data_IF_769721845320
#
_entry.id   IF_769721845320
#
_cell.length_a   1.000
_cell.length_b   1.000
_cell.length_c   1.000
_cell.angle_alpha   90.00
_cell.angle_beta   90.00
_cell.angle_gamma   90.00
#
_symmetry.space_group_name_H-M   'P 1'
#
loop_
_entity.id
_entity.type
_entity.pdbx_description
1 polymer ?
#
# COMPACT_ATOMS: atom_id res chain seq x y z
N UNK A 1 -8.04 16.52 15.81
CA UNK A 1 -7.86 17.57 16.88
C UNK A 1 -6.94 18.16 16.75
N UNK A 2 -6.84 19.99 16.49
CA UNK A 2 -6.11 20.95 16.85
C UNK A 2 -4.95 20.82 18.14
N UNK A 3 -3.70 20.54 17.92
CA UNK A 3 -3.22 20.74 19.16
C UNK A 3 -3.23 22.64 19.98
N UNK A 4 -2.69 22.21 21.04
CA UNK A 4 -2.46 23.71 21.64
C UNK A 4 -1.24 23.84 21.68
N UNK A 5 -1.23 25.31 21.98
CA UNK A 5 0.15 26.32 21.56
C UNK A 5 1.55 25.64 22.99
N UNK A 6 0.66 25.25 23.67
CA UNK A 6 1.38 24.88 25.56
C UNK A 6 1.97 23.30 24.99
N UNK A 7 1.34 22.12 24.26
CA UNK A 7 1.54 20.84 23.58
C UNK A 7 2.93 21.22 22.73
N UNK A 8 2.48 21.76 22.02
CA UNK A 8 3.68 22.51 21.05
C UNK A 8 4.84 22.62 21.38
N UNK A 9 4.94 23.72 22.77
CA UNK A 9 6.06 24.24 23.39
C UNK A 9 6.49 22.92 24.02
N UNK A 10 6.09 21.97 24.59
CA UNK A 10 6.70 20.55 25.48
C UNK A 10 7.22 19.56 24.08
N UNK A 11 6.61 19.71 23.19
CA UNK A 11 7.21 18.69 22.16
C UNK A 11 8.76 19.46 21.63
N UNK A 12 9.00 20.23 21.39
CA UNK A 12 9.90 21.49 20.73
C UNK A 12 10.88 21.84 22.10
N UNK A 13 10.61 21.69 23.60
CA UNK A 13 10.96 21.49 24.72
C UNK A 13 12.19 19.85 24.61
N UNK A 14 11.16 19.05 24.59
CA UNK A 14 11.61 17.43 24.67
C UNK A 14 12.62 17.25 23.26
N UNK A 15 12.05 17.81 22.40
CA UNK A 15 12.99 17.77 20.74
C UNK A 15 14.31 17.84 20.94
N UNK A 16 14.12 19.39 22.22
CA UNK A 16 16.23 19.66 22.11
C UNK A 16 16.60 18.88 23.23
N UNK A 17 15.72 18.19 24.20
CA UNK A 17 16.39 17.88 25.61
C UNK A 17 16.95 16.53 24.44
N UNK A 18 16.39 15.98 23.99
CA UNK A 18 16.94 14.63 23.33
C UNK A 18 17.58 14.65 22.05
N UNK A 19 17.72 15.93 21.63
CA UNK A 19 18.80 16.11 20.12
C UNK A 19 17.82 15.79 19.14
N UNK A 20 16.58 15.65 19.00
CA UNK A 20 15.73 15.07 18.04
C UNK A 20 14.99 16.40 17.28
N UNK A 21 14.79 16.42 15.88
CA UNK A 21 14.25 17.99 14.96
C UNK A 21 12.87 17.77 16.22
N UNK A 22 12.28 18.94 15.63
CA UNK A 22 11.39 19.04 16.63
C UNK A 22 10.10 18.58 15.71
N UNK A 23 9.98 18.68 14.48
CA UNK A 23 9.30 18.30 13.53
C UNK A 23 9.10 16.54 13.41
N UNK A 24 10.16 15.88 13.72
CA UNK A 24 10.06 14.40 14.27
C UNK A 24 9.47 14.06 15.30
N UNK A 25 9.77 15.01 16.10
CA UNK A 25 9.10 14.43 17.77
C UNK A 25 7.56 14.56 17.66
N UNK A 26 7.41 16.13 16.78
CA UNK A 26 5.81 15.88 16.71
C UNK A 26 5.72 15.42 15.87
N UNK A 27 6.08 14.93 14.76
CA UNK A 27 5.13 13.31 14.26
C UNK A 27 5.18 11.99 15.21
N UNK A 28 6.48 11.61 16.05
CA UNK A 28 6.12 10.67 16.84
C UNK A 28 5.01 10.84 17.68
N UNK A 29 4.72 12.03 18.50
CA UNK A 29 3.57 12.49 19.33
C UNK A 29 2.34 12.22 18.73
N UNK A 30 2.16 12.59 17.60
CA UNK A 30 1.25 12.23 16.99
C UNK A 30 0.78 10.84 16.62
N UNK A 31 1.51 10.49 15.89
CA UNK A 31 1.41 8.45 16.07
C UNK A 31 0.72 7.82 17.10
N UNK A 32 1.85 8.24 18.33
CA UNK A 32 1.79 7.72 20.04
C UNK A 32 -0.09 8.26 20.27
N UNK A 33 -0.34 9.17 20.14
CA UNK A 33 -1.79 9.61 20.06
C UNK A 33 -2.90 8.61 19.06
N UNK A 34 -2.33 8.66 17.97
CA UNK A 34 -3.19 7.81 17.06
C UNK A 34 -3.49 6.49 17.32
N UNK A 35 -1.87 5.51 17.77
CA UNK A 35 -1.72 4.38 17.45
C UNK A 35 -1.41 3.62 19.00
N UNK A 36 -2.85 3.83 19.50
CA UNK A 36 -2.62 2.57 20.99
C UNK A 36 -1.52 2.55 21.81
N UNK A 37 -0.76 3.69 22.39
CA UNK A 37 0.39 4.14 23.27
C UNK A 37 1.70 3.13 22.41
N UNK A 38 1.41 2.67 21.78
CA UNK A 38 2.65 1.91 20.82
C UNK A 38 3.77 2.82 20.36
N UNK A 39 4.94 3.13 20.36
CA UNK A 39 6.13 3.60 19.43
C UNK A 39 5.91 3.37 18.10
N UNK A 40 5.69 3.92 16.92
CA UNK A 40 5.77 3.83 15.95
C UNK A 40 7.12 3.26 14.76
N UNK A 41 7.48 2.06 15.60
CA UNK A 41 8.09 1.26 14.98
C UNK A 41 7.55 0.62 13.96
N UNK A 42 8.09 1.02 12.49
CA UNK A 42 7.38 0.25 11.23
C UNK A 42 6.56 -1.29 11.49
N UNK A 43 5.45 -0.90 11.72
CA UNK A 43 3.79 -1.87 11.46
C UNK A 43 3.90 -2.25 10.14
N UNK A 44 3.75 -3.70 10.06
CA UNK A 44 4.22 -4.02 8.44
C UNK A 44 2.70 -3.89 8.41
N UNK A 45 2.04 -3.92 8.91
CA UNK A 45 0.24 -4.15 8.26
C UNK A 45 0.07 -2.64 8.06
N UNK A 46 0.79 -1.62 8.59
CA UNK A 46 0.20 -0.50 7.69
C UNK A 46 1.06 -0.06 6.51
N UNK A 47 1.98 -0.92 5.70
CA UNK A 47 1.96 -1.05 4.75
C UNK A 47 1.71 -2.06 3.71
N UNK A 48 0.45 -2.01 3.88
CA UNK A 48 0.03 -2.57 2.52
C UNK A 48 -0.25 -1.69 1.38
N UNK A 49 0.22 -2.21 0.56
CA UNK A 49 1.20 -1.51 -0.89
C UNK A 49 -0.63 -0.76 -1.80
N UNK A 50 -0.55 -0.47 -2.19
CA UNK A 50 -2.23 -0.05 -3.26
C UNK A 50 -2.38 -1.43 -3.65
N UNK A 51 -3.56 -1.71 -3.28
CA UNK A 51 -4.27 -2.92 -3.38
C UNK A 51 -4.43 -2.96 -4.85
N UNK A 52 -4.16 -4.74 -4.93
CA UNK A 52 -4.38 -5.07 -6.41
C UNK A 52 -5.69 -4.59 -7.26
N UNK A 53 -5.48 -4.32 -8.44
CA UNK A 53 -6.68 -4.01 -9.42
C UNK A 53 -6.98 -5.29 -10.09
N UNK A 54 -6.68 -6.54 -9.42
CA UNK A 54 -7.16 -7.21 -9.91
C UNK A 54 -8.53 -7.82 -9.05
N UNK A 55 -9.57 -8.09 -9.62
CA UNK A 55 -10.84 -9.11 -8.77
C UNK A 55 -10.85 -10.65 -8.66
N UNK A 56 -11.21 -10.72 -7.97
CA UNK A 56 -11.75 -11.97 -8.25
C UNK A 56 -12.47 -13.15 -9.44
N UNK A 57 -12.67 -12.00 -10.46
CA UNK A 57 -13.25 -12.20 -11.87
C UNK A 57 -12.21 -12.27 -12.94
N UNK A 58 -11.60 -11.56 -12.65
CA UNK A 58 -9.89 -11.24 -13.73
C UNK A 58 -9.43 -12.60 -13.22
N UNK A 59 -8.93 -13.00 -12.00
CA UNK A 59 -8.60 -14.21 -11.38
C UNK A 59 -8.72 -15.52 -11.98
N UNK A 60 -10.21 -15.55 -12.14
CA UNK A 60 -11.01 -16.65 -12.52
C UNK A 60 -11.11 -16.82 -14.33
N UNK A 61 -10.89 -15.31 -14.84
CA UNK A 61 -11.09 -15.39 -16.26
C UNK A 61 -9.15 -15.66 -16.64
N UNK A 62 -8.42 -15.37 -16.10
CA UNK A 62 -6.86 -15.84 -16.16
C UNK A 62 -6.81 -17.66 -16.43
N UNK A 63 -7.13 -18.09 -15.13
CA UNK A 63 -7.61 -19.54 -14.74
C UNK A 63 -8.22 -19.99 -16.17
N UNK A 64 -9.09 -19.67 -16.41
CA UNK A 64 -10.01 -20.05 -17.40
C UNK A 64 -8.60 -20.30 -18.97
N UNK A 65 -8.50 -18.91 -19.22
CA UNK A 65 -7.50 -19.58 -20.68
C UNK A 65 -6.44 -19.92 -20.16
N UNK A 66 -5.78 -20.09 -19.60
CA UNK A 66 -4.83 -20.98 -19.18
C UNK A 66 -4.78 -22.25 -19.41
N UNK A 67 -6.24 -22.55 -18.69
CA UNK A 67 -6.71 -24.40 -18.33
C UNK A 67 -7.08 -24.29 -20.14
N UNK A 68 -7.48 -23.53 -21.28
CA UNK A 68 -7.57 -23.64 -22.76
C UNK A 68 -6.18 -23.66 -23.70
N UNK A 69 -5.34 -22.98 -23.17
CA UNK A 69 -4.01 -22.78 -23.29
C UNK A 69 -2.89 -22.66 -22.63
N UNK A 70 -2.45 -23.50 -22.35
CA UNK A 70 -1.28 -23.11 -21.28
C UNK A 70 0.06 -22.29 -21.74
N UNK A 71 -0.37 -22.28 -22.70
CA UNK A 71 1.32 -21.63 -23.66
C UNK A 71 1.34 -20.15 -24.44
N UNK A 72 0.02 -19.47 -23.78
CA UNK A 72 0.05 -18.29 -23.69
C UNK A 72 0.90 -17.17 -23.04
N UNK A 73 1.00 -16.48 -23.86
CA UNK A 73 2.08 -15.14 -23.58
C UNK A 73 1.55 -13.91 -22.76
N UNK A 74 2.44 -13.50 -21.70
CA UNK A 74 1.78 -12.70 -20.65
C UNK A 74 1.02 -11.33 -21.66
N UNK A 75 1.49 -11.06 -23.11
CA UNK A 75 1.01 -10.52 -24.24
C UNK A 75 -0.79 -10.48 -24.24
N UNK A 76 -0.42 -11.77 -25.10
CA UNK A 76 -1.73 -12.43 -25.18
C UNK A 76 -3.06 -12.06 -24.14
N UNK A 77 -2.85 -12.59 -22.87
CA UNK A 77 -3.43 -12.74 -21.50
C UNK A 77 -3.78 -11.16 -21.54
N UNK A 78 -2.88 -9.90 -21.35
CA UNK A 78 -3.29 -9.05 -21.20
C UNK A 78 -4.42 -8.47 -22.54
N UNK A 79 -4.45 -8.65 -23.68
CA UNK A 79 -4.94 -8.42 -24.91
C UNK A 79 -6.50 -8.61 -24.31
N UNK A 80 -6.66 -10.31 -23.98
CA UNK A 80 -8.20 -10.79 -23.92
C UNK A 80 -8.26 -10.21 -22.60
N UNK A 81 -7.84 -9.80 -21.52
CA UNK A 81 -8.14 -9.02 -20.09
C UNK A 81 -8.67 -7.58 -20.93
N UNK A 82 -8.14 -7.23 -21.50
CA UNK A 82 -8.52 -5.38 -22.14
C UNK A 82 -9.39 -5.45 -22.74
N UNK A 83 -9.98 -6.69 -23.72
CA UNK A 83 -11.32 -7.06 -24.71
C UNK A 83 -12.40 -7.27 -23.45
N UNK A 84 -12.25 -8.37 -22.38
CA UNK A 84 -13.26 -8.62 -21.93
C UNK A 84 -13.57 -7.89 -20.83
N UNK A 85 -12.90 -6.88 -20.36
CA UNK A 85 -12.83 -6.05 -19.08
C UNK A 85 -12.77 -4.78 -19.58
N UNK A 86 -13.91 -3.96 -19.98
CA UNK A 86 -13.77 -2.55 -20.39
C UNK A 86 -13.53 -1.40 -19.54
N UNK A 87 -12.31 -0.85 -19.86
CA UNK A 87 -11.43 -0.13 -19.15
C UNK A 87 -10.55 -0.38 -17.91
N UNK A 88 -10.31 -1.47 -18.14
CA UNK A 88 -9.11 -2.48 -17.56
C UNK A 88 -8.15 -2.33 -18.16
N UNK A 89 -6.71 -1.84 -17.30
CA UNK A 89 -5.56 -1.64 -18.56
C UNK A 89 -4.70 -2.29 -17.32
N UNK A 90 -3.51 -3.32 -17.79
CA UNK A 90 -2.85 -3.70 -16.70
C UNK A 90 -1.44 -3.91 -17.69
N UNK A 91 -0.23 -3.74 -16.76
CA UNK A 91 0.98 -4.22 -16.98
C UNK A 91 1.50 -5.35 -17.08
N UNK A 92 2.48 -5.78 -17.98
CA UNK A 92 2.90 -6.98 -17.47
C UNK A 92 4.04 -7.21 -16.39
N UNK A 93 4.33 -6.14 -15.40
CA UNK A 93 4.67 -6.07 -14.05
C UNK A 93 3.69 -6.74 -12.99
N UNK A 94 2.19 -6.28 -13.25
CA UNK A 94 1.15 -6.48 -12.06
C UNK A 94 0.39 -7.74 -12.67
N UNK A 95 0.77 -8.19 -14.13
CA UNK A 95 0.13 -9.89 -14.28
C UNK A 95 1.31 -10.47 -13.94
N UNK A 96 2.86 -10.42 -13.83
CA UNK A 96 3.49 -11.64 -13.42
C UNK A 96 3.67 -11.17 -11.77
N UNK A 97 3.13 -10.46 -10.99
CA UNK A 97 2.61 -10.58 -8.98
C UNK A 97 1.16 -11.08 -9.13
N UNK A 98 0.59 -11.05 -10.54
CA UNK A 98 -1.17 -11.98 -10.17
C UNK A 98 -0.76 -13.46 -10.11
N UNK A 99 0.09 -13.82 -11.11
CA UNK A 99 0.50 -15.14 -11.15
C UNK A 99 1.22 -15.77 -10.58
N UNK A 100 2.57 -15.15 -9.92
CA UNK A 100 3.57 -15.45 -9.22
C UNK A 100 3.45 -16.01 -8.05
N UNK A 101 2.23 -16.03 -7.40
CA UNK A 101 2.51 -16.83 -5.66
C UNK A 101 1.66 -17.96 -5.89
#
# INVERSE_FOLDING_TARGET
MLESAEERGRIVRFAKELGVESRTARRWWKCYQEQTNEVPYKVSKNNVGCPSSFTNEHETYIRELLDKDPQLYSEDIIGELSKGFMGFSICKTQLNHACGD
#
